data_IF_510369188513
#
_entry.id   IF_510369188513
#
_cell.length_a   1.000
_cell.length_b   1.000
_cell.length_c   1.000
_cell.angle_alpha   90.00
_cell.angle_beta   90.00
_cell.angle_gamma   90.00
#
_symmetry.space_group_name_H-M   'P 1'
#
loop_
_entity.id
_entity.type
_entity.pdbx_description
1 polymer ?
#
# COMPACT_ATOMS: atom_id res chain seq x y z
N UNK A 1 -6.78 30.34 -41.76
CA UNK A 1 -6.27 30.49 -40.32
C UNK A 1 -7.06 30.21 -39.42
N UNK A 2 -7.44 29.32 -38.51
CA UNK A 2 -8.08 29.05 -37.57
C UNK A 2 -7.97 29.15 -36.15
N UNK A 3 -8.34 30.24 -35.57
CA UNK A 3 -8.85 30.90 -34.28
C UNK A 3 -7.27 30.21 -33.19
N UNK A 4 -6.67 30.22 -32.59
CA UNK A 4 -5.86 30.00 -31.33
C UNK A 4 -6.46 29.81 -30.22
N UNK A 5 -7.57 30.89 -29.97
CA UNK A 5 -8.26 30.88 -29.23
C UNK A 5 -9.33 29.50 -27.93
N UNK A 6 -9.42 28.74 -28.49
CA UNK A 6 -10.35 27.54 -28.48
C UNK A 6 -9.79 26.52 -27.33
N UNK A 7 -8.88 26.04 -28.05
CA UNK A 7 -7.84 24.87 -27.01
C UNK A 7 -7.43 25.21 -25.92
N UNK A 8 -7.26 26.30 -25.50
CA UNK A 8 -7.05 26.54 -23.69
C UNK A 8 -7.85 27.04 -22.77
N UNK A 9 -9.43 27.28 -23.65
CA UNK A 9 -10.44 27.14 -22.49
C UNK A 9 -11.36 25.68 -22.74
N UNK A 10 -11.09 25.46 -23.27
CA UNK A 10 -11.15 23.52 -23.22
C UNK A 10 -10.80 22.78 -22.49
N UNK A 11 -9.04 23.11 -22.41
CA UNK A 11 -7.89 22.15 -21.57
C UNK A 11 -8.22 22.93 -20.34
N UNK A 12 -8.81 24.12 -20.09
CA UNK A 12 -9.11 24.66 -18.76
C UNK A 12 -10.46 24.05 -18.10
N UNK A 13 -11.26 23.82 -18.99
CA UNK A 13 -12.89 23.17 -18.56
C UNK A 13 -12.64 21.73 -17.54
N UNK A 14 -11.92 21.00 -18.86
CA UNK A 14 -11.47 19.45 -18.39
C UNK A 14 -10.23 19.40 -17.02
N UNK A 15 -9.43 20.43 -16.97
CA UNK A 15 -9.11 20.34 -15.86
C UNK A 15 -9.91 20.15 -14.56
N UNK A 16 -10.67 21.25 -14.30
CA UNK A 16 -11.81 21.84 -13.37
C UNK A 16 -12.86 20.10 -13.31
N UNK A 17 -13.09 19.76 -14.43
CA UNK A 17 -14.31 18.36 -13.90
C UNK A 17 -13.38 17.41 -13.02
N UNK A 18 -12.23 17.29 -13.50
CA UNK A 18 -11.44 16.51 -12.05
C UNK A 18 -11.14 16.96 -10.98
N UNK A 19 -11.46 17.93 -10.43
CA UNK A 19 -11.23 18.37 -9.03
C UNK A 19 -12.05 18.12 -8.02
N UNK A 20 -13.47 17.27 -7.99
CA UNK A 20 -14.21 17.42 -7.27
C UNK A 20 -13.77 15.49 -6.43
N UNK A 21 -12.85 16.10 -5.05
CA UNK A 21 -12.42 15.35 -4.33
C UNK A 21 -13.50 14.23 -3.64
N UNK A 22 -13.06 12.94 -4.38
CA UNK A 22 -14.10 12.03 -4.06
C UNK A 22 -13.49 11.12 -2.47
N UNK A 23 -14.87 11.46 -1.80
CA UNK A 23 -14.83 10.95 -0.26
C UNK A 23 -14.48 10.13 -0.35
N UNK A 24 -14.88 8.98 -0.81
CA UNK A 24 -14.15 7.50 -0.82
C UNK A 24 -13.27 7.20 -0.70
N UNK A 25 -12.04 8.01 -1.68
CA UNK A 25 -10.97 7.85 -2.14
C UNK A 25 -9.94 8.13 -0.55
N UNK A 26 -10.37 9.27 0.01
CA UNK A 26 -9.90 9.59 1.56
C UNK A 26 -10.06 8.86 2.78
N UNK A 27 -11.11 7.83 2.56
CA UNK A 27 -11.67 6.79 3.58
C UNK A 27 -10.56 5.85 3.09
N UNK A 28 -10.76 5.21 1.62
CA UNK A 28 -9.37 3.89 1.15
C UNK A 28 -8.04 4.48 1.60
N UNK A 29 -7.63 5.80 1.55
CA UNK A 29 -6.22 6.21 1.48
C UNK A 29 -5.59 5.97 3.07
N UNK A 30 -6.47 6.93 4.11
CA UNK A 30 -6.76 6.59 5.66
C UNK A 30 -6.85 5.26 6.22
N UNK A 31 -7.94 4.47 5.62
CA UNK A 31 -7.05 3.09 6.09
C UNK A 31 -6.50 2.06 5.93
N UNK A 32 -5.57 2.59 5.35
CA UNK A 32 -4.67 2.49 4.08
C UNK A 32 -3.56 2.51 5.15
N UNK A 33 -3.22 3.64 5.28
CA UNK A 33 -2.47 3.92 6.04
C UNK A 33 -2.48 3.28 7.86
N UNK A 34 -3.20 3.35 8.60
CA UNK A 34 -3.93 2.49 9.40
C UNK A 34 -3.80 1.02 9.82
N UNK A 35 -3.77 0.70 8.54
CA UNK A 35 -3.64 -0.92 8.34
C UNK A 35 -2.14 -1.29 8.24
N UNK A 36 -1.15 -0.59 7.50
CA UNK A 36 -0.08 -1.05 7.24
C UNK A 36 0.46 0.00 8.19
N UNK A 37 0.47 0.53 9.36
CA UNK A 37 1.05 0.83 10.74
C UNK A 37 0.67 -0.23 11.78
N UNK A 38 -0.61 -1.10 11.33
CA UNK A 38 -1.08 -2.15 12.25
C UNK A 38 -0.05 -3.25 12.25
N UNK A 39 0.01 -3.77 10.17
CA UNK A 39 0.75 -5.00 10.09
C UNK A 39 2.61 -4.58 10.73
N UNK A 40 2.74 -3.18 10.78
CA UNK A 40 4.50 -3.13 11.21
C UNK A 40 4.36 -3.29 12.95
N UNK A 41 2.99 -2.77 13.36
CA UNK A 41 2.76 -3.35 14.64
C UNK A 41 2.97 -4.85 15.25
N UNK A 42 2.47 -5.64 14.67
CA UNK A 42 2.73 -6.76 14.48
C UNK A 42 3.66 -7.70 14.39
N UNK A 43 4.20 -7.51 13.14
CA UNK A 43 5.74 -7.86 13.30
C UNK A 43 7.06 -7.31 13.82
N UNK A 44 7.04 -6.47 14.42
CA UNK A 44 7.98 -5.97 15.37
C UNK A 44 7.24 -6.50 16.87
N UNK A 45 6.16 -6.92 17.48
CA UNK A 45 6.09 -7.56 18.65
C UNK A 45 6.05 -9.21 18.64
N UNK A 46 5.80 -9.58 17.63
CA UNK A 46 5.68 -11.16 17.41
C UNK A 46 6.44 -11.61 17.08
N UNK A 47 7.21 -12.95 16.71
CA UNK A 47 7.44 -13.42 15.99
C UNK A 47 6.53 -14.22 14.95
N UNK A 48 6.55 -13.89 14.04
CA UNK A 48 5.19 -14.78 13.01
C UNK A 48 5.86 -16.14 12.22
N UNK A 49 6.20 -16.96 13.09
CA UNK A 49 6.65 -18.37 12.74
C UNK A 49 5.57 -19.08 13.61
N UNK A 50 6.10 -20.78 13.24
CA UNK A 50 4.70 -21.49 13.48
C UNK A 50 5.33 -22.16 14.96
N UNK A 51 6.66 -22.00 15.62
CA UNK A 51 7.07 -22.35 17.05
C UNK A 51 6.71 -21.60 17.88
N UNK A 52 7.02 -19.81 17.80
CA UNK A 52 6.64 -18.84 18.74
C UNK A 52 4.99 -19.15 18.65
N UNK A 53 4.36 -18.64 17.88
CA UNK A 53 3.24 -17.99 17.72
C UNK A 53 1.89 -19.72 18.29
N UNK A 54 2.71 -21.12 18.18
CA UNK A 54 2.08 -22.00 18.69
C UNK A 54 2.65 -22.34 20.36
N UNK A 55 3.92 -21.58 20.43
CA UNK A 55 4.05 -21.50 22.03
C UNK A 55 3.20 -20.57 22.95
N UNK A 56 2.65 -19.62 22.36
CA UNK A 56 1.31 -18.73 22.81
C UNK A 56 -0.21 -18.93 22.98
N UNK A 57 -0.77 -18.55 24.17
CA UNK A 57 -2.05 -18.81 24.11
C UNK A 57 -2.62 -18.69 22.65
N UNK A 58 -3.60 -19.99 22.43
CA UNK A 58 -4.92 -19.53 21.59
C UNK A 58 -4.89 -18.10 21.14
N UNK A 59 -5.86 -17.52 22.21
CA UNK A 59 -6.73 -16.12 22.14
C UNK A 59 -4.91 -15.00 21.52
N UNK A 60 -3.97 -15.08 21.96
CA UNK A 60 -3.03 -14.15 21.36
C UNK A 60 -2.35 -15.19 20.10
N UNK A 61 -2.85 -15.78 19.89
CA UNK A 61 -2.26 -16.03 18.28
C UNK A 61 -3.32 -15.67 17.31
N UNK A 62 -4.28 -16.25 17.77
CA UNK A 62 -5.30 -15.86 16.88
C UNK A 62 -5.73 -14.53 16.40
N UNK A 63 -5.69 -13.44 17.24
CA UNK A 63 -5.23 -11.87 17.53
C UNK A 63 -4.59 -11.44 16.31
N UNK A 64 -2.70 -12.18 16.51
CA UNK A 64 -1.60 -11.59 15.74
C UNK A 64 -2.13 -11.86 14.34
N UNK A 65 -2.64 -13.40 13.92
CA UNK A 65 -3.17 -13.53 12.72
C UNK A 65 -3.96 -13.02 12.70
N UNK A 66 -5.61 -12.07 12.89
CA UNK A 66 -6.18 -11.48 12.42
C UNK A 66 -5.59 -10.50 12.22
N UNK A 67 -4.77 -9.40 12.94
CA UNK A 67 -4.05 -8.39 12.94
C UNK A 67 -3.11 -8.47 11.59
N UNK A 68 -2.13 -9.09 11.87
CA UNK A 68 -1.25 -9.02 10.31
C UNK A 68 -2.10 -9.46 9.34
N UNK A 69 -2.76 -10.15 8.70
CA UNK A 69 -3.72 -10.31 7.73
C UNK A 69 -4.64 -9.37 7.88
N UNK A 70 -5.76 -8.49 8.46
CA UNK A 70 -5.96 -6.91 8.17
C UNK A 70 -4.88 -6.11 7.59
N UNK A 71 -3.66 -6.11 8.74
CA UNK A 71 -2.61 -5.05 8.35
C UNK A 71 -1.88 -5.54 6.38
N UNK A 72 -2.27 -6.44 6.29
CA UNK A 72 -1.78 -6.84 4.69
C UNK A 72 -3.07 -6.18 3.77
N UNK A 73 -4.17 -6.07 3.79
CA UNK A 73 -5.09 -5.11 3.03
C UNK A 73 -4.72 -3.67 2.62
N UNK A 74 -3.55 -2.76 3.35
CA UNK A 74 -3.04 -1.70 3.70
C UNK A 74 -2.50 -1.21 2.06
N UNK A 75 -1.17 -2.28 1.69
CA UNK A 75 -0.50 -2.13 0.32
C UNK A 75 -1.76 -1.97 -0.84
N UNK A 76 -2.41 -2.99 -0.79
CA UNK A 76 -2.86 -3.09 -1.82
C UNK A 76 -4.36 -1.93 -2.34
N UNK A 77 -4.42 -1.29 -1.22
CA UNK A 77 -5.52 -0.51 -0.89
C UNK A 77 -5.05 1.05 -1.55
N UNK A 78 -3.34 0.86 -1.55
CA UNK A 78 -2.65 2.17 -2.00
C UNK A 78 -2.36 1.90 -3.75
N UNK A 79 -1.93 0.36 -3.81
CA UNK A 79 -2.06 0.27 -5.21
C UNK A 79 -3.53 0.58 -6.10
N UNK A 80 -4.24 0.33 -5.50
CA UNK A 80 -5.95 0.21 -6.52
C UNK A 80 -6.24 2.31 -6.61
N UNK A 81 -5.65 2.39 -5.59
CA UNK A 81 -5.58 4.06 -5.04
C UNK A 81 -4.85 4.49 -6.44
N UNK A 82 -3.68 4.15 -6.64
CA UNK A 82 -2.94 4.33 -7.94
C UNK A 82 -3.65 4.43 -9.26
N UNK A 83 -4.09 3.30 -9.29
CA UNK A 83 -4.71 2.49 -10.53
C UNK A 83 -5.94 3.99 -10.69
N UNK A 84 -6.57 3.57 -9.74
CA UNK A 84 -7.61 4.24 -10.47
C UNK A 84 -7.73 5.63 -10.68
N UNK A 85 -7.03 6.59 -9.75
CA UNK A 85 -6.53 8.01 -10.37
C UNK A 85 -5.00 8.20 -11.20
N UNK A 86 -4.69 7.60 -11.56
CA UNK A 86 -4.05 7.43 -12.56
C UNK A 86 -4.05 7.02 -14.23
N UNK A 87 -4.30 5.64 -14.27
CA UNK A 87 -4.22 4.91 -15.33
C UNK A 87 -5.52 5.44 -16.50
N UNK A 88 -6.33 6.20 -15.67
CA UNK A 88 -7.46 6.76 -16.82
C UNK A 88 -7.42 8.12 -17.21
N UNK A 89 -6.05 8.42 -17.06
CA UNK A 89 -5.39 10.40 -17.42
C UNK A 89 -5.21 10.00 -18.81
N UNK A 90 -5.77 11.07 -19.45
CA UNK A 90 -4.90 11.23 -20.84
C UNK A 90 -3.38 11.76 -20.74
N UNK A 91 -2.55 11.32 -21.61
CA UNK A 91 -0.75 11.80 -21.16
C UNK A 91 -0.37 12.32 -22.47
N UNK A 92 -0.93 13.40 -22.72
CA UNK A 92 0.67 13.96 -23.89
C UNK A 92 1.95 14.00 -23.32
N UNK A 93 2.70 14.22 -24.23
CA UNK A 93 4.31 14.30 -23.78
C UNK A 93 4.60 14.99 -23.12
N UNK A 94 3.65 16.84 -23.13
CA UNK A 94 4.16 17.55 -22.36
C UNK A 94 3.64 17.01 -21.05
N UNK A 95 2.63 16.21 -20.71
CA UNK A 95 1.56 15.98 -19.39
C UNK A 95 2.80 14.79 -18.81
N UNK A 96 3.75 14.21 -19.51
CA UNK A 96 4.53 12.98 -19.20
C UNK A 96 5.36 13.80 -18.35
N UNK A 97 6.25 14.23 -18.91
CA UNK A 97 7.46 15.03 -18.61
C UNK A 97 7.01 15.77 -17.17
N UNK A 98 5.91 16.63 -17.04
CA UNK A 98 5.28 17.31 -15.75
C UNK A 98 4.70 16.52 -14.88
N UNK A 99 4.25 14.66 -15.11
CA UNK A 99 4.29 13.92 -14.55
C UNK A 99 5.59 13.38 -13.71
N UNK A 100 6.54 12.93 -14.37
CA UNK A 100 7.78 12.23 -14.01
C UNK A 100 8.50 13.70 -13.47
N UNK A 101 8.56 15.13 -13.43
CA UNK A 101 9.13 16.14 -12.84
C UNK A 101 8.32 16.11 -11.51
N UNK A 102 7.14 15.89 -11.68
CA UNK A 102 6.25 16.88 -10.24
C UNK A 102 6.01 14.93 -9.47
N UNK A 103 5.90 14.51 -10.05
CA UNK A 103 5.42 12.53 -9.33
C UNK A 103 6.43 11.77 -8.75
N UNK A 104 6.71 11.60 -10.07
CA UNK A 104 8.08 10.34 -10.01
C UNK A 104 9.66 10.88 -9.08
N UNK A 105 9.87 12.13 -9.74
CA UNK A 105 11.20 12.68 -9.40
C UNK A 105 11.42 13.15 -7.58
N UNK A 106 9.98 13.95 -7.38
CA UNK A 106 9.51 14.23 -6.16
C UNK A 106 9.83 13.21 -5.02
N UNK A 107 9.15 11.73 -5.69
CA UNK A 107 8.79 11.08 -4.55
C UNK A 107 10.33 10.58 -4.70
N UNK A 108 11.06 10.33 -5.88
CA UNK A 108 12.51 9.53 -5.25
C UNK A 108 13.25 10.73 -4.33
N UNK A 109 13.52 11.96 -4.84
CA UNK A 109 14.14 12.76 -3.99
C UNK A 109 13.81 12.70 -2.26
N UNK A 110 12.05 12.47 -2.13
CA UNK A 110 11.82 12.73 -0.75
C UNK A 110 12.61 10.94 0.22
N UNK A 111 12.62 10.03 -1.06
CA UNK A 111 13.10 8.90 -0.67
C UNK A 111 14.60 8.89 -0.58
N UNK A 112 15.26 9.41 -0.97
CA UNK A 112 16.94 9.65 -0.73
C UNK A 112 17.12 10.67 0.06
N UNK A 113 16.30 11.77 0.48
CA UNK A 113 16.64 12.26 1.81
C UNK A 113 15.99 11.15 3.12
N UNK A 114 14.66 10.33 3.06
CA UNK A 114 14.33 9.49 4.11
C UNK A 114 15.80 8.32 4.16
N UNK A 115 16.62 8.11 3.24
CA UNK A 115 16.98 6.84 3.61
C UNK A 115 18.50 7.74 4.13
N UNK A 116 18.88 8.76 3.91
CA UNK A 116 19.86 9.50 4.67
C UNK A 116 19.47 10.01 6.38
N UNK A 117 18.38 10.31 6.49
CA UNK A 117 17.56 10.59 8.03
C UNK A 117 17.61 9.10 8.57
N UNK A 118 17.08 8.20 7.90
CA UNK A 118 17.33 6.62 8.75
C UNK A 118 18.68 6.04 8.67
N UNK A 119 19.84 6.02 8.50
CA UNK A 119 21.07 6.00 8.43
C UNK A 119 21.47 6.49 9.54
N UNK A 120 21.36 7.67 9.31
CA UNK A 120 21.65 8.89 10.61
C UNK A 120 21.27 8.36 12.14
N UNK A 121 19.64 8.40 11.62
CA UNK A 121 18.88 7.15 12.93
C UNK A 121 18.98 6.20 13.57
N UNK A 122 19.39 5.21 12.47
CA UNK A 122 19.81 3.83 12.97
C UNK A 122 21.15 3.80 13.49
N UNK A 123 22.02 4.38 13.22
CA UNK A 123 23.47 5.46 14.22
C UNK A 123 23.56 5.71 15.40
N UNK A 124 22.55 6.82 15.41
CA UNK A 124 22.54 8.03 17.00
C UNK A 124 21.81 6.73 17.82
N UNK A 125 21.17 5.64 17.29
CA UNK A 125 20.69 4.95 18.06
C UNK A 125 21.18 3.79 18.21
N UNK A 126 22.41 3.61 17.74
CA UNK A 126 23.09 2.39 17.98
C UNK A 126 22.47 0.67 17.15
N UNK A 127 21.62 0.73 16.28
CA UNK A 127 21.38 0.01 15.78
C UNK A 127 22.10 -0.82 14.09
N UNK A 128 22.93 -0.13 14.02
CA UNK A 128 23.66 0.22 13.81
C UNK A 128 25.00 0.79 13.36
N UNK A 129 26.14 -0.22 12.32
CA UNK A 129 27.51 0.54 12.73
C UNK A 129 27.57 1.21 11.54
N UNK A 130 28.47 2.43 11.28
CA UNK A 130 28.83 3.41 10.31
C UNK A 130 29.19 2.48 9.37
N UNK A 131 29.04 2.86 7.85
CA UNK A 131 29.27 2.24 7.00
C UNK A 131 28.83 3.39 5.15
N UNK A 132 29.77 3.94 4.72
CA UNK A 132 29.78 4.72 3.48
C UNK A 132 29.05 3.95 2.40
N UNK A 133 29.49 2.82 2.43
CA UNK A 133 29.67 2.01 0.85
C UNK A 133 28.10 1.17 1.14
N UNK A 134 27.92 0.99 2.73
CA UNK A 134 26.21 0.75 2.79
C UNK A 134 25.41 2.14 2.34
N UNK A 135 25.30 3.03 2.67
CA UNK A 135 24.61 3.94 2.65
C UNK A 135 24.68 4.21 1.24
N UNK A 136 25.73 4.54 -0.19
CA UNK A 136 25.75 4.65 -1.41
C UNK A 136 24.74 3.24 -1.87
N UNK A 137 24.61 2.30 -1.49
CA UNK A 137 24.04 1.27 -2.14
C UNK A 137 22.86 1.12 -1.56
N UNK A 138 22.40 1.83 -0.41
CA UNK A 138 20.54 1.89 0.05
C UNK A 138 20.66 3.17 -0.60
N UNK A 139 20.96 4.05 -0.94
CA UNK A 139 20.55 5.31 -1.81
C UNK A 139 20.87 4.74 -3.21
N UNK A 140 21.65 3.85 -4.20
CA UNK A 140 21.68 3.46 -5.27
C UNK A 140 20.20 2.20 -5.58
N UNK A 141 19.25 2.44 -4.31
CA UNK A 141 18.35 1.23 -4.32
C UNK A 141 18.65 -0.24 -4.53
N UNK A 142 20.01 -0.53 -4.77
CA UNK A 142 20.74 -1.75 -4.93
C UNK A 142 21.37 -2.41 -3.83
N UNK A 143 20.20 -2.37 -2.64
CA UNK A 143 20.46 -3.12 -1.17
C UNK A 143 19.07 -2.75 -0.78
N UNK A 144 18.66 -4.07 0.04
CA UNK A 144 17.68 -3.93 0.81
C UNK A 144 17.64 -2.57 1.89
N UNK A 145 16.88 -1.42 1.55
CA UNK A 145 17.11 -0.54 2.70
C UNK A 145 16.91 -0.96 4.31
N UNK A 146 18.04 -0.69 5.05
CA UNK A 146 17.50 -1.53 6.74
C UNK A 146 16.55 -1.56 7.18
N UNK A 147 15.80 -0.41 6.63
CA UNK A 147 14.19 -0.50 7.45
C UNK A 147 13.44 -1.11 6.49
N UNK A 148 12.58 -2.01 7.35
CA UNK A 148 12.27 -3.08 6.79
C UNK A 148 10.92 -2.47 5.38
N UNK A 149 10.08 -1.96 6.26
CA UNK A 149 9.18 -0.43 5.40
C UNK A 149 9.55 -0.80 4.31
N UNK A 150 10.58 -0.10 3.94
CA UNK A 150 11.50 0.86 2.68
C UNK A 150 11.09 -0.37 1.20
N UNK A 151 10.90 -1.32 1.25
CA UNK A 151 11.06 -2.17 0.30
C UNK A 151 9.71 -1.83 -0.61
N UNK A 152 8.79 -0.87 -0.08
CA UNK A 152 8.26 -0.33 -0.91
C UNK A 152 8.07 0.74 -1.83
N UNK A 153 9.11 1.15 -1.65
CA UNK A 153 9.45 2.84 -2.29
C UNK A 153 10.31 2.35 -3.74
N UNK A 154 11.59 1.73 -3.60
CA UNK A 154 11.64 1.37 -4.91
C UNK A 154 10.96 1.02 -5.82
N UNK A 155 9.81 0.15 -5.17
CA UNK A 155 8.77 -0.66 -6.27
C UNK A 155 7.96 0.23 -6.63
N UNK A 156 7.26 0.98 -5.69
CA UNK A 156 6.54 1.88 -6.23
C UNK A 156 6.86 3.23 -7.19
N UNK A 157 7.82 3.62 -6.75
CA UNK A 157 8.91 4.48 -7.99
C UNK A 157 9.22 3.97 -9.48
N UNK A 158 9.54 2.59 -9.31
CA UNK A 158 9.39 1.75 -10.69
C UNK A 158 7.91 2.09 -11.40
N UNK A 159 7.11 1.46 -10.15
CA UNK A 159 5.87 1.22 -11.19
C UNK A 159 5.12 2.67 -12.04
N UNK A 160 5.54 3.90 -11.01
CA UNK A 160 5.38 5.27 -11.18
C UNK A 160 6.08 5.78 -12.81
N UNK A 161 7.34 5.10 -13.14
CA UNK A 161 7.54 5.29 -14.32
C UNK A 161 7.15 5.03 -15.57
N UNK A 162 6.47 3.83 -15.41
CA UNK A 162 5.50 3.29 -15.97
C UNK A 162 4.13 3.35 -16.56
N UNK A 163 3.11 4.32 -14.90
CA UNK A 163 2.32 4.86 -15.53
C UNK A 163 1.55 5.83 -16.80
N UNK A 164 2.32 6.69 -16.82
CA UNK A 164 2.02 7.34 -18.52
C UNK A 164 2.03 6.30 -19.88
N UNK A 165 3.09 5.68 -19.38
CA UNK A 165 3.08 4.56 -21.10
C UNK A 165 1.83 3.55 -20.55
N UNK A 166 1.62 2.75 -19.42
CA UNK A 166 0.56 1.74 -19.31
C UNK A 166 -0.86 2.61 -19.33
N UNK A 167 -1.15 3.51 -19.14
CA UNK A 167 -2.48 4.54 -19.09
C UNK A 167 -2.62 4.83 -20.78
N UNK A 168 -1.59 5.27 -21.82
CA UNK A 168 -2.03 5.34 -23.19
C UNK A 168 -2.06 4.37 -24.01
N UNK A 169 -1.57 3.05 -23.38
CA UNK A 169 -1.74 1.88 -23.88
C UNK A 169 -2.89 1.33 -23.71
N UNK A 170 -3.49 1.49 -22.53
CA UNK A 170 -5.30 1.76 -22.08
C UNK A 170 -6.16 2.78 -22.88
N UNK A 171 -6.01 3.38 -23.62
CA UNK A 171 -6.75 4.61 -24.19
C UNK A 171 -7.42 3.59 -25.69
N UNK A 172 -8.26 3.95 -25.67
CA UNK A 172 -8.92 3.20 -27.22
C UNK A 172 -9.47 1.43 -26.91
N UNK A 173 -8.67 0.86 -25.86
CA UNK A 173 -8.71 -0.45 -25.96
C UNK A 173 -9.93 -0.77 -25.48
N UNK A 174 -10.81 -1.51 -25.80
CA UNK A 174 -12.22 -2.02 -25.23
C UNK A 174 -12.02 -2.83 -23.89
N UNK A 175 -12.92 -2.64 -23.07
CA UNK A 175 -12.80 -2.92 -22.00
C UNK A 175 -12.73 -4.89 -21.67
N UNK A 176 -13.47 -5.35 -22.66
CA UNK A 176 -13.93 -6.95 -22.74
C UNK A 176 -12.64 -6.98 -23.12
N UNK A 177 -11.49 -6.87 -24.40
CA UNK A 177 -10.13 -7.35 -24.59
C UNK A 177 -8.93 -6.91 -23.83
N UNK A 178 -9.33 -5.69 -22.66
CA UNK A 178 -7.95 -5.56 -21.19
C UNK A 178 -8.40 -7.07 -20.80
N UNK A 179 -9.74 -7.38 -20.55
CA UNK A 179 -9.76 -8.48 -19.44
C UNK A 179 -9.55 -9.38 -19.08
N UNK A 180 -9.71 -10.05 -20.56
CA UNK A 180 -8.95 -11.63 -20.93
C UNK A 180 -6.85 -11.72 -20.63
N UNK A 181 -6.51 -10.86 -21.08
CA UNK A 181 -4.80 -10.70 -20.38
C UNK A 181 -5.14 -10.15 -18.49
N UNK A 182 -5.74 -9.68 -18.10
CA UNK A 182 -6.01 -8.73 -16.93
C UNK A 182 -6.17 -10.09 -15.79
N UNK A 183 -7.18 -10.99 -15.93
CA UNK A 183 -7.92 -12.43 -15.85
C UNK A 183 -6.80 -13.33 -15.65
N UNK A 184 -6.40 -13.86 -16.50
CA UNK A 184 -4.99 -14.67 -16.99
C UNK A 184 -3.99 -14.40 -16.24
N UNK A 185 -3.28 -13.36 -16.28
CA UNK A 185 -2.63 -12.87 -15.43
C UNK A 185 -2.56 -12.76 -13.52
N UNK A 186 -3.87 -12.66 -13.72
CA UNK A 186 -4.24 -12.32 -12.51
C UNK A 186 -4.83 -14.13 -11.52
N UNK A 187 -4.98 -14.85 -12.77
CA UNK A 187 -5.08 -16.25 -11.92
C UNK A 187 -3.69 -16.69 -11.82
N UNK A 188 -2.66 -16.63 -12.39
CA UNK A 188 -1.92 -17.27 -12.40
C UNK A 188 -0.70 -16.47 -11.13
N UNK A 189 -0.84 -14.73 -10.88
CA UNK A 189 -0.25 -14.01 -10.17
C UNK A 189 -0.47 -14.29 -8.73
N UNK A 190 -1.91 -14.68 -8.62
CA UNK A 190 -2.78 -14.60 -7.04
C UNK A 190 -3.08 -16.13 -7.00
N UNK A 191 -3.67 -16.74 -8.06
CA UNK A 191 -4.11 -17.99 -8.17
C UNK A 191 -3.36 -19.10 -7.70
N UNK A 192 -2.34 -19.07 -8.22
CA UNK A 192 -1.29 -20.02 -8.38
C UNK A 192 -0.81 -19.95 -6.29
N UNK A 193 -0.13 -18.71 -6.18
CA UNK A 193 0.37 -18.83 -4.87
C UNK A 193 -1.16 -19.38 -3.51
N UNK A 194 -2.36 -19.10 -4.19
CA UNK A 194 -3.53 -19.48 -3.43
C UNK A 194 -3.83 -20.71 -3.38
N UNK A 195 -3.68 -21.18 -4.04
CA UNK A 195 -3.43 -23.18 -4.26
C UNK A 195 -2.35 -23.23 -3.82
N UNK A 196 -1.20 -22.97 -3.65
CA UNK A 196 -0.03 -22.98 -2.34
C UNK A 196 -0.39 -23.20 -0.84
N UNK A 197 -0.67 -22.30 -1.08
CA UNK A 197 -1.24 -22.10 0.69
C UNK A 197 -2.48 -22.77 0.89
N UNK A 198 -3.01 -24.01 0.19
CA UNK A 198 -4.13 -24.67 0.84
C UNK A 198 -3.09 -26.07 0.35
N UNK A 199 -3.12 -26.10 -0.64
CA UNK A 199 -1.98 -27.09 -1.07
C UNK A 199 -0.44 -27.43 -1.00
N UNK A 200 0.07 -27.47 0.43
CA UNK A 200 1.75 -27.08 0.12
C UNK A 200 2.90 -28.24 -0.38
N UNK A 201 2.40 -29.17 -0.43
CA UNK A 201 3.00 -30.40 -1.30
C UNK A 201 2.07 -30.57 -2.81
N UNK A 202 1.81 -29.68 -3.38
CA UNK A 202 1.80 -29.66 -4.58
C UNK A 202 2.82 -29.48 -5.76
N UNK A 203 2.98 -29.58 -6.71
CA UNK A 203 4.28 -29.82 -7.81
C UNK A 203 4.30 -28.27 -7.95
N UNK A 204 5.84 -27.70 -7.55
CA UNK A 204 6.01 -26.37 -8.34
C UNK A 204 5.48 -26.22 -9.61
N UNK A 205 4.90 -25.33 -10.11
CA UNK A 205 4.36 -25.25 -10.85
C UNK A 205 4.79 -23.49 -11.98
N UNK A 206 5.68 -23.93 -13.14
CA UNK A 206 6.25 -23.12 -14.34
C UNK A 206 5.21 -21.68 -13.99
N UNK A 207 5.62 -20.69 -13.47
CA UNK A 207 4.90 -19.38 -13.39
C UNK A 207 5.07 -18.81 -14.98
N UNK A 208 4.30 -18.10 -15.64
CA UNK A 208 4.34 -17.12 -16.63
C UNK A 208 5.08 -15.82 -16.12
N UNK A 209 6.25 -15.37 -17.06
CA UNK A 209 6.85 -14.50 -15.68
C UNK A 209 6.17 -13.04 -16.44
N UNK A 210 5.85 -12.41 -15.58
CA UNK A 210 4.95 -10.87 -15.27
C UNK A 210 5.93 -10.05 -15.34
N UNK A 211 7.39 -10.09 -15.35
CA UNK A 211 8.24 -8.42 -15.38
C UNK A 211 7.63 -7.79 -15.93
N UNK A 212 7.55 -7.86 -17.21
CA UNK A 212 7.28 -6.92 -18.31
C UNK A 212 6.08 -6.21 -17.88
N UNK A 213 5.14 -6.62 -17.65
CA UNK A 213 3.56 -6.51 -17.19
C UNK A 213 3.71 -5.75 -15.35
N UNK A 214 4.61 -5.79 -14.85
CA UNK A 214 4.65 -4.70 -13.69
C UNK A 214 4.81 -5.56 -12.53
N UNK A 215 4.38 -6.68 -12.81
CA UNK A 215 4.70 -8.22 -11.52
C UNK A 215 3.36 -8.02 -10.69
N UNK A 216 3.02 -8.70 -9.84
CA UNK A 216 1.40 -8.65 -9.06
C UNK A 216 1.29 -7.20 -8.88
N UNK A 217 2.34 -5.98 -8.61
CA UNK A 217 2.20 -4.61 -7.95
C UNK A 217 1.24 -3.82 -9.36
N UNK A 218 1.61 -4.12 -11.02
CA UNK A 218 0.95 -3.63 -11.48
C UNK A 218 -0.39 -4.33 -11.99
N UNK A 219 -0.91 -5.28 -11.74
CA UNK A 219 -1.68 -6.05 -11.90
C UNK A 219 -3.00 -5.18 -11.14
N UNK A 220 -2.35 -4.79 -9.49
CA UNK A 220 -3.28 -4.08 -8.74
C UNK A 220 -3.61 -3.16 -8.78
N UNK A 221 -2.79 -1.93 -9.80
CA UNK A 221 -3.20 -0.54 -10.39
C UNK A 221 -4.12 -0.95 -11.39
N UNK A 222 -3.87 -2.44 -12.43
CA UNK A 222 -5.12 -2.47 -13.41
C UNK A 222 -6.55 -2.59 -12.71
N UNK A 223 -6.45 -3.68 -11.68
CA UNK A 223 -7.48 -3.95 -10.87
C UNK A 223 -7.97 -2.11 -10.22
N UNK A 224 -7.57 -1.48 -9.97
CA UNK A 224 -8.30 -0.40 -9.56
C UNK A 224 -8.32 0.76 -10.31
N UNK A 225 -7.81 0.38 -11.84
CA UNK A 225 -8.35 1.02 -13.05
C UNK A 225 -9.74 0.63 -13.56
N UNK A 226 -9.51 -0.75 -13.31
CA UNK A 226 -10.95 -1.40 -14.06
C UNK A 226 -12.47 -0.89 -12.52
N UNK A 227 -12.02 -1.23 -11.32
CA UNK A 227 -12.81 -0.24 -10.36
C UNK A 227 -13.34 1.35 -10.68
N UNK A 228 -12.40 2.12 -11.55
CA UNK A 228 -13.15 3.11 -12.19
C UNK A 228 -14.00 2.83 -13.12
N UNK A 229 -13.68 2.38 -14.23
CA UNK A 229 -14.24 1.91 -15.05
C UNK A 229 -15.97 1.17 -14.78
N UNK A 230 -15.84 1.02 -13.47
CA UNK A 230 -17.51 0.78 -13.22
C UNK A 230 -17.97 -1.20 -13.10
N UNK A 231 -16.58 -1.48 -12.95
CA UNK A 231 -16.80 -3.44 -12.49
C UNK A 231 -17.44 -3.73 -11.63
N UNK A 232 -17.91 -2.93 -10.74
CA UNK A 232 -19.05 -3.85 -9.99
C UNK A 232 -20.15 -2.79 -9.77
N UNK A 233 -20.26 -1.47 -10.45
CA UNK A 233 -21.40 -0.87 -10.31
C UNK A 233 -22.86 -1.20 -10.23
N UNK A 234 -22.71 -2.73 -11.09
CA UNK A 234 -24.21 -3.26 -10.76
C UNK A 234 -24.56 -4.23 -10.20
N UNK A 235 -23.45 -4.45 -8.49
CA UNK A 235 -23.79 -5.17 -7.90
C UNK A 235 -24.19 -4.67 -6.25
N UNK A 236 -24.89 -5.65 -5.41
CA UNK A 236 -25.53 -4.64 -4.23
C UNK A 236 -24.10 -4.23 -3.13
N UNK A 237 -24.22 -3.45 -2.52
CA UNK A 237 -23.05 -3.05 -1.49
C UNK A 237 -23.00 -4.30 -0.93
N UNK A 238 -24.07 -4.23 -0.20
CA UNK A 238 -24.24 -5.90 0.98
C UNK A 238 -23.74 -7.21 -0.02
N UNK A 239 -23.82 -7.51 -0.81
CA UNK A 239 -23.09 -8.34 -1.45
C UNK A 239 -21.61 -8.54 -1.87
N UNK A 240 -21.12 -7.24 -1.67
CA UNK A 240 -19.98 -7.08 -2.02
C UNK A 240 -19.22 -7.27 -0.67
N UNK A 241 -20.05 -6.39 0.49
CA UNK A 241 -19.45 -6.40 1.71
C UNK A 241 -19.26 -7.79 2.55
N UNK A 242 -20.29 -8.80 2.29
CA UNK A 242 -20.44 -10.12 2.26
C UNK A 242 -19.18 -11.10 1.71
N UNK A 243 -18.68 -10.85 0.22
CA UNK A 243 -17.81 -11.66 -0.13
C UNK A 243 -16.40 -10.97 -0.31
N UNK A 244 -16.37 -9.50 0.47
CA UNK A 244 -15.42 -9.20 0.79
C UNK A 244 -15.00 -10.26 2.25
N UNK A 245 -15.90 -10.35 3.71
CA UNK A 245 -15.82 -10.74 4.62
C UNK A 245 -15.62 -11.84 4.32
N UNK A 246 -16.16 -12.69 3.52
CA UNK A 246 -16.05 -14.24 3.63
C UNK A 246 -14.47 -14.89 2.63
N UNK A 247 -13.97 -13.56 1.77
CA UNK A 247 -12.74 -14.07 1.13
C UNK A 247 -11.62 -13.91 2.63
N UNK A 248 -12.01 -12.47 3.22
CA UNK A 248 -11.16 -12.49 4.62
C UNK A 248 -11.10 -13.46 5.21
N UNK A 249 -12.13 -13.91 5.55
CA UNK A 249 -11.90 -15.20 6.51
C UNK A 249 -11.66 -16.08 5.76
N UNK A 250 -11.41 -16.72 5.02
CA UNK A 250 -10.84 -17.60 4.03
C UNK A 250 -9.36 -17.83 3.99
N UNK A 251 -9.16 -16.59 4.14
CA UNK A 251 -7.20 -15.79 4.29
C UNK A 251 -7.21 -16.50 5.44
N UNK A 252 -7.75 -15.92 6.52
CA UNK A 252 -7.28 -16.67 7.79
C UNK A 252 -7.44 -17.88 8.35
N UNK A 253 -9.03 -18.77 7.82
CA UNK A 253 -9.03 -19.64 7.63
C UNK A 253 -7.52 -20.80 7.55
N UNK A 254 -7.09 -20.33 6.21
CA UNK A 254 -6.06 -20.97 5.60
C UNK A 254 -5.03 -20.82 6.65
N UNK A 255 -4.75 -19.57 7.20
CA UNK A 255 -3.33 -18.99 7.70
C UNK A 255 -3.42 -19.82 9.33
N UNK A 256 -4.73 -20.22 9.74
CA UNK A 256 -4.79 -20.71 11.12
C UNK A 256 -4.88 -21.92 10.80
N UNK A 257 -4.72 -23.11 10.11
CA UNK A 257 -4.88 -24.36 10.04
C UNK A 257 -3.64 -24.75 9.39
N UNK A 258 -2.88 -23.74 8.77
CA UNK A 258 -1.59 -24.00 8.37
C UNK A 258 -0.44 -23.75 9.68
N UNK A 259 -1.23 -22.98 10.40
CA UNK A 259 -0.16 -23.31 12.19
C UNK A 259 -0.90 -24.13 13.18
N UNK A 260 -1.49 -24.25 12.99
CA UNK A 260 -2.30 -25.54 13.44
C UNK A 260 -1.62 -27.02 13.21
N UNK A 261 -1.12 -27.00 11.59
CA UNK A 261 -0.08 -28.28 11.10
C UNK A 261 1.22 -28.25 11.54
N UNK A 262 1.29 -26.96 12.02
CA UNK A 262 3.36 -26.62 12.62
C UNK A 262 3.50 -26.27 11.53
N UNK A 263 2.68 -25.42 10.07
CA UNK A 263 3.71 -24.44 8.86
C UNK A 263 3.67 -23.29 9.07
N UNK A 264 4.21 -22.65 9.11
CA UNK A 264 5.16 -21.24 9.15
C UNK A 264 3.69 -21.04 7.79
N UNK A 265 2.85 -19.85 7.61
CA UNK A 265 2.24 -19.43 6.65
C UNK A 265 2.07 -18.38 6.69
N UNK A 266 2.79 -17.10 6.59
CA UNK A 266 2.29 -15.77 6.46
C UNK A 266 1.95 -15.05 5.17
N UNK A 267 0.45 -15.00 4.83
CA UNK A 267 -0.20 -14.46 3.82
C UNK A 267 0.97 -12.97 3.39
N UNK A 268 0.74 -13.17 1.84
CA UNK A 268 1.47 -12.19 1.32
C UNK A 268 0.56 -11.64 0.14
N UNK A 269 1.14 -10.52 -0.49
CA UNK A 269 0.23 -9.80 -1.10
C UNK A 269 -0.57 -10.25 -2.79
N UNK A 270 0.53 -11.44 -2.81
CA UNK A 270 -0.25 -12.46 -4.07
C UNK A 270 -0.69 -13.78 -3.68
N UNK A 271 -1.84 -13.38 -2.92
CA UNK A 271 -2.57 -14.40 -2.58
C UNK A 271 -3.96 -14.15 -2.69
N UNK A 272 -5.05 -15.03 -3.89
CA UNK A 272 -5.73 -14.25 -4.57
C UNK A 272 -6.95 -13.72 -3.64
N UNK A 273 -6.81 -14.32 -2.60
CA UNK A 273 -8.53 -14.16 -1.69
C UNK A 273 -7.82 -12.93 -0.96
N UNK A 274 -6.50 -12.70 -0.50
CA UNK A 274 -6.23 -11.24 0.45
C UNK A 274 -6.41 -10.40 -0.77
N UNK A 275 -6.06 -10.48 -1.98
CA UNK A 275 -6.27 -9.55 -3.32
C UNK A 275 -7.43 -9.06 -3.82
N UNK A 276 -8.58 -10.21 -3.71
CA UNK A 276 -10.07 -10.06 -3.63
C UNK A 276 -10.56 -9.10 -2.92
N UNK A 277 -10.21 -9.83 -1.65
CA UNK A 277 -10.66 -9.26 -0.34
C UNK A 277 -10.52 -7.49 -0.32
N UNK A 278 -9.23 -7.20 -1.09
CA UNK A 278 -8.62 -5.37 -0.50
C UNK A 278 -9.23 -4.93 -2.33
N UNK A 279 -9.90 -5.62 -3.01
CA UNK A 279 -10.59 -4.97 -4.32
C UNK A 279 -11.72 -4.74 -4.45
N UNK A 280 -12.14 -5.70 -3.16
CA UNK A 280 -14.23 -5.58 -3.08
C UNK A 280 -14.00 -4.83 -1.91
N UNK A 281 -13.19 -4.94 -1.07
CA UNK A 281 -13.25 -3.63 -0.34
C UNK A 281 -12.83 -1.78 -0.70
N UNK A 282 -12.03 -1.92 -1.90
CA UNK A 282 -11.62 -0.57 -2.24
C UNK A 282 -12.64 -0.22 -3.23
N UNK A 283 -14.04 -1.47 -3.45
CA UNK A 283 -14.87 -1.04 -4.97
C UNK A 283 -16.01 -0.24 -3.69
N UNK A 284 -16.16 -0.70 -2.39
CA UNK A 284 -16.90 -0.24 -1.49
C UNK A 284 -16.69 1.19 -0.68
N UNK A 285 -15.56 1.92 -0.39
CA UNK A 285 -15.13 2.84 -0.54
C UNK A 285 -15.20 3.87 -1.48
N UNK A 286 -15.02 3.60 -2.80
CA UNK A 286 -15.63 4.20 -3.83
C UNK A 286 -16.72 4.89 -4.41
N UNK A 287 -17.84 4.14 -2.91
CA UNK A 287 -18.96 4.37 -3.01
C UNK A 287 -19.32 5.35 -2.17
N UNK A 288 -18.68 5.98 -1.29
CA UNK A 288 -18.94 6.22 -0.05
C UNK A 288 -18.84 8.22 -0.89
N UNK A 289 -20.06 8.67 -0.78
CA UNK A 289 -20.05 10.08 -1.45
C UNK A 289 -20.48 11.16 -0.06
N UNK A 290 -20.58 10.64 1.40
CA UNK A 290 -20.61 11.46 2.50
C UNK A 290 -20.07 10.64 3.28
N UNK A 291 -19.06 11.82 4.50
CA UNK A 291 -18.14 10.79 5.72
C UNK A 291 -18.93 11.88 6.79
N UNK A 292 -18.65 11.50 7.91
CA UNK A 292 -18.66 11.49 9.24
C UNK A 292 -16.86 12.12 9.48
N UNK A 293 -17.23 13.32 10.11
CA UNK A 293 -15.86 13.92 10.27
C UNK A 293 -15.00 13.86 9.03
N UNK A 294 -15.09 14.47 8.12
CA UNK A 294 -14.53 14.85 6.93
C UNK A 294 -13.19 15.63 7.29
N UNK A 295 -13.19 16.52 8.24
CA UNK A 295 -11.49 16.78 8.16
C UNK A 295 -10.61 16.01 9.12
N UNK A 296 -10.56 15.61 9.70
CA UNK A 296 -9.70 14.31 10.37
C UNK A 296 -9.48 13.48 9.34
N UNK A 297 -10.01 12.84 8.75
CA UNK A 297 -9.93 11.97 7.99
C UNK A 297 -9.39 12.36 6.47
N UNK A 298 -9.72 13.43 6.19
CA UNK A 298 -8.82 14.11 4.89
C UNK A 298 -7.62 14.97 5.16
N UNK A 299 -7.50 15.18 6.45
CA UNK A 299 -6.10 15.34 7.02
C UNK A 299 -5.01 14.27 7.47
N UNK A 300 -5.77 12.97 7.27
CA UNK A 300 -4.99 11.82 7.75
C UNK A 300 -4.67 11.61 6.15
N UNK A 301 -5.86 11.15 5.19
CA UNK A 301 -5.30 10.80 4.00
C UNK A 301 -4.41 11.68 3.07
N UNK A 302 -4.11 13.52 3.21
CA UNK A 302 -3.60 13.74 2.78
C UNK A 302 -1.68 13.56 3.21
N UNK A 303 -2.07 13.22 4.52
CA UNK A 303 -0.30 13.03 5.24
C UNK A 303 -0.07 11.68 5.09
N UNK A 304 -0.96 10.73 4.42
CA UNK A 304 -0.36 9.30 4.90
C UNK A 304 0.41 9.45 4.29
N UNK A 305 1.55 9.47 3.50
CA UNK A 305 2.68 8.70 3.15
C UNK A 305 3.87 9.96 4.08
N UNK A 306 3.63 10.87 4.75
CA UNK A 306 4.95 11.31 5.67
C UNK A 306 4.71 10.52 6.89
N UNK A 307 3.02 9.97 6.72
CA UNK A 307 2.42 9.55 8.43
C UNK A 307 3.81 7.85 8.05
N UNK A 308 3.56 7.21 7.13
CA UNK A 308 4.36 6.52 6.52
C UNK A 308 5.90 6.69 6.60
N UNK A 309 6.51 7.32 6.18
CA UNK A 309 8.13 7.54 6.50
C UNK A 309 8.08 8.08 8.11
N UNK A 310 7.22 8.36 9.16
CA UNK A 310 7.56 9.38 10.35
C UNK A 310 7.42 7.73 10.92
N UNK A 311 6.61 6.44 10.29
CA UNK A 311 5.83 5.76 11.78
C UNK A 311 7.04 4.59 11.91
N UNK A 312 8.56 4.02 11.48
CA UNK A 312 8.91 3.41 11.33
C UNK A 312 9.96 3.61 12.69
N UNK A 313 10.73 4.70 12.63
CA UNK A 313 11.54 5.31 13.93
C UNK A 313 10.75 5.49 15.07
N UNK A 314 9.71 6.01 15.02
CA UNK A 314 8.75 5.98 16.21
C UNK A 314 8.79 4.75 16.49
N UNK A 315 8.24 3.67 16.12
CA UNK A 315 8.08 2.07 16.33
C UNK A 315 8.88 1.70 16.86
N UNK A 316 10.42 1.73 15.94
CA UNK A 316 11.44 1.30 16.62
C UNK A 316 11.75 2.05 18.13
N UNK A 317 11.65 2.87 18.46
CA UNK A 317 12.39 3.60 20.51
C UNK A 317 10.93 3.18 21.42
N UNK A 318 9.88 3.47 20.89
CA UNK A 318 8.51 3.23 21.23
C UNK A 318 8.61 1.32 21.70
N UNK A 319 8.83 0.90 20.71
CA UNK A 319 9.28 -1.15 21.06
C UNK A 319 9.67 -1.26 22.32
N UNK A 320 11.01 -0.21 22.34
CA UNK A 320 12.13 -0.58 23.46
C UNK A 320 11.54 -0.94 24.63
N UNK A 321 10.70 0.83 25.17
CA UNK A 321 10.26 0.65 25.99
C UNK A 321 8.57 -0.31 26.17
N UNK A 322 8.39 -0.55 25.16
CA UNK A 322 7.05 -1.50 25.89
C UNK A 322 7.54 -3.46 25.99
N UNK A 323 8.88 -3.35 25.34
CA UNK A 323 9.50 -4.89 25.60
C UNK A 323 9.56 -4.96 26.93
N UNK A 324 10.24 -3.93 27.95
CA UNK A 324 10.31 -4.44 29.49
C UNK A 324 9.14 -4.42 30.26
N UNK A 325 7.61 -4.07 29.57
CA UNK A 325 6.55 -3.74 30.76
C UNK A 325 6.24 -5.31 30.34
N UNK A 326 5.35 -5.41 31.46
CA UNK A 326 5.15 -6.89 31.78
C UNK A 326 3.21 -7.07 31.28
N UNK A 327 3.05 -6.24 30.15
CA UNK A 327 1.79 -6.35 29.77
C UNK A 327 1.70 -7.90 28.82
N UNK A 328 0.62 -8.23 28.79
CA UNK A 328 -0.35 -9.00 27.52
C UNK A 328 0.21 -8.49 26.20
N UNK A 329 0.79 -9.44 25.15
CA UNK A 329 0.80 -8.79 24.17
C UNK A 329 0.15 -8.01 23.29
N UNK A 330 -0.85 -9.07 22.70
CA UNK A 330 -2.03 -8.27 22.52
C UNK A 330 -2.49 -6.58 22.84
N UNK A 331 -1.94 -6.49 24.16
CA UNK A 331 -2.17 -4.77 24.81
C UNK A 331 -0.79 -4.10 23.99
N UNK A 332 0.30 -4.76 24.05
CA UNK A 332 1.51 -4.14 23.76
C UNK A 332 1.11 -3.69 22.23
N UNK A 333 0.79 -4.51 21.15
CA UNK A 333 0.77 -4.24 19.60
C UNK A 333 -0.73 -3.21 19.95
N UNK A 334 -1.50 -3.00 20.69
CA UNK A 334 -2.60 -2.55 20.29
C UNK A 334 -1.99 -1.08 20.88
N UNK A 335 -1.31 -0.69 22.06
CA UNK A 335 -0.67 0.22 22.53
C UNK A 335 0.09 0.72 21.84
N UNK A 336 1.29 0.41 20.79
CA UNK A 336 2.56 0.57 19.53
C UNK A 336 1.59 1.12 18.63
N UNK A 337 0.97 0.65 18.00
CA UNK A 337 -0.12 1.26 16.97
C UNK A 337 -0.91 2.40 16.94
N UNK A 338 -1.35 2.78 18.07
CA UNK A 338 -1.63 4.05 18.41
C UNK A 338 -0.50 5.14 18.85
N UNK A 339 -0.12 5.19 19.84
CA UNK A 339 1.48 5.36 20.07
C UNK A 339 2.21 5.97 18.92
N UNK A 340 2.17 4.72 17.94
CA UNK A 340 3.02 5.55 16.72
C UNK A 340 2.26 6.11 15.83
N UNK A 341 1.14 6.01 15.65
CA UNK A 341 -0.04 6.68 14.43
C UNK A 341 0.04 8.54 15.26
N UNK A 342 -0.13 8.42 17.14
CA UNK A 342 -0.03 9.75 17.01
C UNK A 342 1.21 10.71 16.68
N UNK A 343 2.11 9.78 17.01
CA UNK A 343 3.65 10.43 17.27
C UNK A 343 4.11 10.46 15.94
N UNK A 344 3.87 9.78 14.70
CA UNK A 344 3.67 10.00 13.23
C UNK A 344 3.03 11.03 12.94
N UNK A 345 1.62 11.39 13.69
CA UNK A 345 0.59 12.30 13.20
C UNK A 345 1.16 13.90 13.72
N UNK A 346 1.68 13.86 15.04
CA UNK A 346 2.35 15.21 15.57
C UNK A 346 3.47 15.63 15.04
N UNK A 347 4.49 14.79 14.81
CA UNK A 347 5.59 15.20 13.79
C UNK A 347 5.01 15.38 12.32
N UNK A 348 4.07 15.16 11.78
CA UNK A 348 3.84 15.65 10.05
C UNK A 348 2.38 17.22 10.78
N UNK A 349 2.52 17.30 11.84
CA UNK A 349 1.42 18.28 11.42
C UNK A 349 2.77 19.90 12.11
N UNK A 350 3.93 19.03 12.71
CA UNK A 350 4.63 20.05 13.09
C UNK A 350 5.27 20.33 12.00
N UNK A 351 6.20 19.53 10.80
CA UNK A 351 6.97 19.43 9.44
C UNK A 351 5.73 20.83 8.81
N UNK A 352 4.11 20.22 9.11
CA UNK A 352 3.61 20.86 7.79
C UNK A 352 3.35 22.63 8.21
N UNK A 353 4.29 22.69 9.42
CA UNK A 353 3.93 24.40 9.62
C UNK A 353 5.04 25.00 8.91
N UNK A 354 5.99 24.13 8.22
CA UNK A 354 7.60 24.53 7.41
C UNK A 354 7.22 24.54 5.77
N UNK A 355 6.65 25.10 5.00
CA UNK A 355 6.43 24.26 3.82
C UNK A 355 7.70 23.89 2.83
N UNK A 356 8.93 24.27 3.27
CA UNK A 356 9.59 24.12 2.70
C UNK A 356 9.84 22.54 2.76
N UNK A 357 10.24 22.43 4.40
CA UNK A 357 10.20 21.07 5.03
C UNK A 357 9.05 19.94 4.75
N UNK A 358 8.03 20.57 4.68
CA UNK A 358 6.87 19.39 4.47
C UNK A 358 7.07 19.07 2.82
N UNK A 359 7.07 19.89 1.85
CA UNK A 359 7.51 19.14 0.20
C UNK A 359 8.37 18.70 0.27
N UNK A 360 9.80 18.26 0.94
CA UNK A 360 10.65 17.96 0.98
C UNK A 360 10.59 16.26 1.88
N UNK A 361 10.48 16.15 2.99
CA UNK A 361 9.83 15.13 3.90
C UNK A 361 8.62 14.88 3.70
N UNK A 362 7.73 15.32 3.65
CA UNK A 362 6.40 14.51 3.82
C UNK A 362 5.65 14.40 2.13
N UNK A 363 6.33 15.04 1.24
CA UNK A 363 6.25 15.15 -0.09
C UNK A 363 4.68 16.22 -0.29
N UNK A 364 4.49 16.86 0.66
CA UNK A 364 3.40 17.44 0.59
C UNK A 364 3.45 18.58 -0.60
N UNK A 365 2.41 19.11 -1.04
CA UNK A 365 2.12 20.34 -1.83
C UNK A 365 1.41 20.94 -2.35
#
# INVERSE_FOLDING_TARGET
MPKRGNRHAFDRQTDRQTDRRIVGLDYARAVAILLVLLVHAIENLYVMDAVHLNAMSVQSRIFAIICFTLGRLGVPLFLFLSGYLLLDRSYTELSIHKFWKKNWLGMLVTTEVWIILYDVFLRAFHFQHWSTWGLLRDMLLTNQVHMAHMWYMPMIIGVYVCIPFAARALQGIPLRVVFFPLALFSAYAFGVPAWKSIFPKSPALVLIDLGFAGGVYGLYLLWGWRVKKGLFKNIHARTIGGCTVALFLLVLGIELASYARGIAYNVWYNNAFLAGSALLLFSLFVRIKNGLDYSALCWLSRNSFGIYLLHFPALMLIRKILLVLPWMMPAKVMILWLAVLFVSCVLCWIIDHFPRLARILLYNR
#
